data_IF_461141487620
#
_entry.id   IF_461141487620
#
_cell.length_a   1.000
_cell.length_b   1.000
_cell.length_c   1.000
_cell.angle_alpha   90.00
_cell.angle_beta   90.00
_cell.angle_gamma   90.00
#
_symmetry.space_group_name_H-M   'P 1'
#
loop_
_entity.id
_entity.type
_entity.pdbx_description
1 polymer ?
#
# COMPACT_ATOMS: atom_id res chain seq x y z
N UNK A 1 26.74 3.36 -5.38
CA UNK A 1 25.90 3.82 -5.66
C UNK A 1 24.39 3.97 -4.76
N UNK A 2 24.49 2.75 -3.52
CA UNK A 2 23.04 2.19 -2.92
C UNK A 2 23.16 3.76 -1.81
N UNK A 3 23.93 3.90 -1.32
CA UNK A 3 23.76 4.75 0.25
C UNK A 3 22.11 6.09 -0.25
N UNK A 4 21.92 6.29 -1.31
CA UNK A 4 20.89 7.81 -1.59
C UNK A 4 19.33 6.76 -1.81
N UNK A 5 19.55 5.80 -2.33
CA UNK A 5 18.32 4.81 -2.68
C UNK A 5 17.84 5.01 -0.78
N UNK A 6 18.70 3.95 0.27
CA UNK A 6 18.01 3.62 1.22
C UNK A 6 17.77 4.73 2.30
N UNK A 7 18.66 6.02 2.05
CA UNK A 7 18.55 7.38 2.52
C UNK A 7 16.89 7.97 2.35
N UNK A 8 16.37 8.02 1.25
CA UNK A 8 15.24 8.06 0.88
C UNK A 8 14.09 7.72 1.54
N UNK A 9 14.52 5.94 1.26
CA UNK A 9 13.28 5.32 1.75
C UNK A 9 12.88 5.32 3.88
N UNK A 10 14.97 5.66 4.01
CA UNK A 10 14.80 5.82 5.30
C UNK A 10 13.84 7.16 5.82
N UNK A 11 13.98 8.06 5.02
CA UNK A 11 12.95 9.48 5.16
C UNK A 11 11.65 8.94 5.18
N UNK A 12 10.74 8.42 3.99
CA UNK A 12 9.61 8.04 3.89
C UNK A 12 8.97 7.40 5.09
N UNK A 13 9.99 6.21 6.00
CA UNK A 13 9.48 5.71 6.98
C UNK A 13 9.52 6.94 8.27
N UNK A 14 10.22 7.60 8.38
CA UNK A 14 10.45 8.69 9.38
C UNK A 14 9.83 9.33 9.11
N UNK A 15 8.85 9.77 8.44
CA UNK A 15 8.07 10.56 8.27
C UNK A 15 6.55 10.19 8.78
N UNK A 16 6.24 8.78 7.99
CA UNK A 16 5.11 8.01 8.64
C UNK A 16 5.49 7.69 10.13
N UNK A 17 6.47 7.22 10.71
CA UNK A 17 6.25 7.19 12.59
C UNK A 17 6.33 8.74 13.14
N UNK A 18 6.29 9.46 12.61
CA UNK A 18 6.46 11.01 13.23
C UNK A 18 4.97 11.78 13.07
N UNK A 19 4.10 11.19 11.98
CA UNK A 19 3.05 11.54 11.44
C UNK A 19 3.13 12.72 10.80
N UNK A 20 3.94 13.00 10.24
CA UNK A 20 4.40 14.26 9.30
C UNK A 20 3.86 14.32 7.90
N UNK A 21 3.16 14.55 7.47
CA UNK A 21 2.42 14.55 6.13
C UNK A 21 3.46 15.20 5.22
N UNK A 22 3.64 16.23 5.97
CA UNK A 22 4.68 17.44 5.21
C UNK A 22 5.80 17.04 4.39
N UNK A 23 7.11 16.30 5.48
CA UNK A 23 7.58 15.82 5.35
C UNK A 23 7.94 14.62 4.48
N UNK A 24 6.37 13.65 4.83
CA UNK A 24 6.37 12.66 3.34
C UNK A 24 6.35 13.37 2.08
N UNK A 25 5.41 14.35 1.82
CA UNK A 25 5.14 15.37 0.24
C UNK A 25 6.85 15.46 -0.36
N UNK A 26 6.96 16.29 0.66
CA UNK A 26 8.81 16.79 0.53
C UNK A 26 9.32 15.16 -0.46
N UNK A 27 9.17 14.50 0.51
CA UNK A 27 10.64 13.36 0.13
C UNK A 27 9.41 12.05 -1.07
N UNK A 28 8.35 12.31 -0.91
CA UNK A 28 7.48 11.93 -2.39
C UNK A 28 8.35 12.51 -3.82
N UNK A 29 8.38 14.39 -3.16
CA UNK A 29 8.36 14.90 -4.89
C UNK A 29 9.77 14.82 -4.94
N UNK A 30 11.04 14.59 -3.55
CA UNK A 30 12.14 14.01 -4.06
C UNK A 30 12.68 13.31 -4.76
N UNK A 31 12.07 11.91 -4.58
CA UNK A 31 11.77 10.80 -5.25
C UNK A 31 11.42 11.22 -6.91
N UNK A 32 10.44 12.02 -7.08
CA UNK A 32 9.80 11.81 -8.38
C UNK A 32 10.77 12.97 -9.49
N UNK A 33 11.41 13.81 -8.57
CA UNK A 33 12.16 14.67 -9.23
C UNK A 33 13.58 13.63 -9.52
N UNK A 34 14.30 13.01 -8.68
CA UNK A 34 15.43 11.95 -8.96
C UNK A 34 15.07 10.60 -10.10
N UNK A 35 14.15 10.12 -9.67
CA UNK A 35 13.10 9.69 -11.12
C UNK A 35 13.02 9.58 -12.51
N UNK A 36 12.78 11.31 -12.64
CA UNK A 36 13.01 12.21 -13.61
C UNK A 36 14.70 12.89 -14.10
N UNK A 37 15.26 12.90 -13.33
CA UNK A 37 16.99 13.14 -13.48
C UNK A 37 17.15 11.88 -14.28
N UNK A 38 17.20 10.58 -13.21
CA UNK A 38 17.67 8.97 -13.70
C UNK A 38 17.28 8.59 -15.25
N UNK A 39 15.97 9.07 -15.09
CA UNK A 39 15.73 8.97 -16.97
C UNK A 39 15.80 9.33 -17.69
N UNK A 40 16.88 10.47 -17.61
CA UNK A 40 18.09 11.10 -18.52
C UNK A 40 19.13 10.75 -18.39
N UNK A 41 19.79 9.49 -17.57
CA UNK A 41 20.80 8.58 -17.06
C UNK A 41 21.25 7.21 -17.07
N UNK A 42 22.07 7.09 -16.74
CA UNK A 42 22.14 5.34 -16.42
C UNK A 42 22.48 4.59 -14.59
N UNK A 43 21.92 5.88 -13.76
CA UNK A 43 21.72 6.04 -12.19
C UNK A 43 20.71 4.80 -11.69
N UNK A 44 20.97 4.26 -10.85
CA UNK A 44 19.53 3.26 -10.24
C UNK A 44 18.26 4.06 -10.06
N UNK A 45 17.44 3.64 -10.33
CA UNK A 45 15.74 4.89 -10.37
C UNK A 45 15.75 4.41 -9.00
N UNK A 46 14.84 5.44 -8.27
CA UNK A 46 14.60 6.05 -7.10
C UNK A 46 13.01 5.33 -6.86
N UNK A 47 12.09 4.23 -6.31
CA UNK A 47 11.33 4.28 -6.33
C UNK A 47 10.62 4.45 -4.88
N UNK A 48 9.55 4.25 -4.72
CA UNK A 48 8.30 4.62 -3.89
C UNK A 48 8.41 3.21 -2.85
N UNK A 49 8.57 2.12 -3.78
CA UNK A 49 8.35 0.64 -3.64
C UNK A 49 9.85 -0.21 -2.80
N UNK A 50 10.98 0.95 -2.71
CA UNK A 50 12.13 0.28 -2.15
C UNK A 50 11.40 -0.20 -0.48
N UNK A 51 12.35 -1.57 -0.08
CA UNK A 51 11.85 -1.79 1.19
C UNK A 51 12.42 -0.65 1.96
N UNK A 52 11.58 -0.43 3.17
CA UNK A 52 11.86 0.30 4.40
C UNK A 52 12.42 -0.34 5.57
N UNK A 53 11.96 -1.84 5.40
CA UNK A 53 12.02 -3.10 6.43
C UNK A 53 12.26 -4.24 6.22
N UNK A 54 12.61 -5.22 6.29
CA UNK A 54 12.43 -7.19 6.53
C UNK A 54 11.97 -7.10 5.35
N UNK A 55 12.07 -8.21 4.40
CA UNK A 55 10.63 -8.95 3.59
C UNK A 55 9.96 -7.87 2.58
N UNK A 56 10.27 -7.21 2.15
CA UNK A 56 9.69 -6.30 1.25
C UNK A 56 9.19 -5.28 1.74
N UNK A 57 8.78 -4.74 3.13
CA UNK A 57 8.02 -3.94 3.63
C UNK A 57 7.96 -2.60 3.16
N UNK A 58 7.28 -1.89 2.49
CA UNK A 58 7.57 -0.48 1.63
C UNK A 58 6.42 0.23 2.94
N UNK A 59 7.11 1.70 2.04
CA UNK A 59 6.35 2.73 2.93
C UNK A 59 5.33 2.53 3.32
N UNK A 60 4.54 2.48 1.99
CA UNK A 60 2.67 1.98 2.06
C UNK A 60 2.26 1.16 3.16
N UNK A 61 2.75 0.11 2.82
CA UNK A 61 2.80 -1.15 3.92
C UNK A 61 2.40 -0.49 5.76
N UNK A 62 3.39 0.32 5.86
CA UNK A 62 3.66 1.20 7.18
C UNK A 62 2.64 2.07 7.21
N UNK A 63 2.33 2.60 6.46
CA UNK A 63 1.05 3.70 6.44
C UNK A 63 -0.11 2.80 6.43
N UNK A 64 -0.37 1.82 5.88
CA UNK A 64 -1.79 1.05 5.83
C UNK A 64 -2.06 -0.16 6.74
N UNK A 65 -0.95 -0.68 7.65
CA UNK A 65 -0.75 -0.85 9.26
C UNK A 65 -0.88 0.20 10.33
N UNK A 66 0.15 0.97 10.77
CA UNK A 66 -0.54 2.27 10.82
C UNK A 66 -1.68 2.73 10.67
N UNK A 67 -2.48 2.66 9.98
CA UNK A 67 -3.74 3.18 10.23
C UNK A 67 -4.94 1.98 10.75
N UNK A 68 -4.39 0.80 10.04
CA UNK A 68 -5.13 -0.62 10.87
C UNK A 68 -4.95 -0.51 12.18
N UNK A 69 -3.94 -0.35 12.71
CA UNK A 69 -3.35 -0.79 14.52
C UNK A 69 -4.38 0.37 15.51
N UNK A 70 -4.20 1.91 14.47
CA UNK A 70 -4.97 3.14 15.15
C UNK A 70 -6.29 3.02 15.58
N UNK A 71 -7.22 1.98 15.43
CA UNK A 71 -8.95 2.49 15.00
C UNK A 71 -9.15 3.33 16.66
N UNK A 72 -8.69 3.40 17.52
CA UNK A 72 -9.32 3.93 18.99
C UNK A 72 -8.64 5.59 18.99
N UNK A 73 -7.77 5.63 17.72
CA UNK A 73 -7.50 7.52 17.88
C UNK A 73 -8.14 7.80 16.55
N UNK A 74 -8.96 8.62 16.29
CA UNK A 74 -9.62 8.67 15.21
C UNK A 74 -8.82 10.05 14.47
N UNK A 75 -7.54 10.91 15.51
CA UNK A 75 -6.68 11.76 14.82
C UNK A 75 -5.56 11.09 14.22
N UNK A 76 -4.89 10.36 14.92
CA UNK A 76 -4.00 9.15 14.24
C UNK A 76 -4.71 8.19 12.92
N UNK A 77 -5.65 7.88 13.24
CA UNK A 77 -5.91 6.89 11.72
C UNK A 77 -6.40 7.82 10.45
N UNK A 78 -7.03 9.09 10.84
CA UNK A 78 -7.22 10.04 9.69
C UNK A 78 -5.59 10.53 9.09
N UNK A 79 -4.69 10.78 10.21
CA UNK A 79 -3.16 11.40 9.44
C UNK A 79 -2.74 10.06 9.00
N UNK A 80 -3.07 8.79 9.54
CA UNK A 80 -2.53 7.60 8.54
C UNK A 80 -3.03 7.55 7.21
N UNK A 81 -4.50 7.69 6.59
CA UNK A 81 -5.22 7.40 6.20
C UNK A 81 -4.76 8.70 4.74
N UNK A 82 -4.26 9.95 5.31
CA UNK A 82 -4.11 10.38 4.40
C UNK A 82 -2.64 10.10 3.60
N UNK A 83 -1.78 10.23 4.65
CA UNK A 83 -0.60 9.72 4.33
C UNK A 83 -0.34 8.20 3.45
N UNK A 84 -1.25 7.29 3.68
CA UNK A 84 -1.02 6.03 2.70
C UNK A 84 -2.14 6.35 1.20
N UNK A 85 -2.69 7.63 1.37
CA UNK A 85 -3.37 8.49 0.01
C UNK A 85 -2.25 8.62 -0.34
N UNK A 86 -1.75 9.32 0.06
CA UNK A 86 -0.60 10.64 -0.80
C UNK A 86 0.58 9.24 -1.45
N UNK A 87 0.80 8.34 -0.73
CA UNK A 87 1.95 7.59 -1.52
C UNK A 87 0.63 6.44 -2.71
N UNK A 88 -0.20 6.53 -2.74
CA UNK A 88 -0.98 5.69 -3.74
C UNK A 88 -1.07 6.53 -4.76
N UNK A 89 -1.27 7.94 -4.32
CA UNK A 89 -1.66 9.08 -5.86
C UNK A 89 0.08 9.34 -6.24
N UNK A 90 0.62 9.20 -5.61
CA UNK A 90 2.26 9.12 -5.93
C UNK A 90 2.59 8.26 -6.92
N UNK A 91 1.83 7.09 -6.69
CA UNK A 91 2.44 6.14 -7.55
C UNK A 91 2.86 4.90 -7.05
N UNK A 92 2.97 4.67 -5.48
CA UNK A 92 2.85 3.68 -4.87
C UNK A 92 2.65 2.51 -4.86
N UNK A 93 2.95 1.24 -5.38
CA UNK A 93 2.43 0.15 -5.51
C UNK A 93 1.47 -0.27 -4.34
N UNK A 94 0.55 -0.54 -4.47
CA UNK A 94 -0.60 -0.64 -3.76
C UNK A 94 -0.83 -2.37 -3.77
N UNK A 95 -0.62 -2.83 -4.43
CA UNK A 95 0.03 -4.60 -4.41
C UNK A 95 1.26 -5.11 -4.08
N UNK A 96 1.79 -4.45 -3.58
CA UNK A 96 3.77 -4.86 -3.36
C UNK A 96 3.08 -5.56 -2.57
N UNK A 97 3.54 -7.33 -2.54
CA UNK A 97 3.94 -8.24 -1.77
C UNK A 97 4.31 -8.29 -0.93
N UNK A 98 4.57 -8.72 0.29
CA UNK A 98 5.76 -8.72 1.51
C UNK A 98 5.68 -10.09 2.05
N UNK A 99 6.68 -10.10 3.01
CA UNK A 99 6.96 -11.16 3.99
C UNK A 99 7.61 -12.33 3.63
N UNK A 100 7.76 -13.45 4.13
CA UNK A 100 9.08 -14.37 3.90
C UNK A 100 8.75 -15.02 2.52
N UNK A 101 9.53 -15.49 2.07
CA UNK A 101 9.93 -16.19 0.41
C UNK A 101 8.85 -17.00 0.32
N UNK A 102 8.40 -17.51 1.33
CA UNK A 102 7.51 -19.06 0.88
C UNK A 102 5.77 -18.71 1.50
N UNK A 103 5.52 -17.41 2.17
CA UNK A 103 4.75 -16.51 2.25
C UNK A 103 4.68 -15.31 1.86
N UNK A 104 4.64 -14.81 0.97
CA UNK A 104 3.77 -13.48 0.07
C UNK A 104 2.54 -13.43 0.08
N UNK A 105 2.20 -11.47 0.74
CA UNK A 105 0.92 -11.12 0.55
C UNK A 105 0.58 -10.07 0.45
N UNK A 106 -0.14 -9.52 -0.42
CA UNK A 106 -0.38 -7.84 0.02
C UNK A 106 -0.53 -7.09 1.05
N UNK A 107 -0.66 -6.12 1.01
CA UNK A 107 -1.16 -4.82 2.19
C UNK A 107 -2.78 -5.36 2.79
N UNK A 108 -3.70 -5.55 1.48
CA UNK A 108 -4.84 -5.59 1.40
C UNK A 108 -5.29 -6.88 2.13
N UNK A 109 -4.64 -7.83 1.38
CA UNK A 109 -4.94 -9.89 2.14
C UNK A 109 -4.22 -9.85 3.43
N UNK A 110 -3.60 -8.88 4.33
CA UNK A 110 -2.68 -8.89 5.90
C UNK A 110 -3.85 -8.38 6.35
N UNK A 111 -4.71 -6.90 5.96
CA UNK A 111 -5.57 -6.35 6.46
C UNK A 111 -7.15 -7.07 6.09
N UNK A 112 -6.92 -8.59 6.19
CA UNK A 112 -8.48 -9.02 5.50
C UNK A 112 -9.48 -8.31 4.88
N UNK A 113 -8.96 -7.56 3.60
CA UNK A 113 -10.20 -6.75 2.91
C UNK A 113 -10.37 -4.95 3.51
N UNK A 114 -10.00 -4.94 4.66
CA UNK A 114 -9.71 -3.82 4.71
C UNK A 114 -8.89 -2.80 4.11
N UNK A 115 -9.00 -1.34 4.04
CA UNK A 115 -7.88 -0.65 3.65
C UNK A 115 -8.14 0.89 3.77
N UNK A 116 -7.38 1.66 4.16
CA UNK A 116 -7.53 2.92 3.88
C UNK A 116 -8.85 4.01 3.47
N UNK A 117 -9.66 4.49 3.91
CA UNK A 117 -10.53 5.29 3.06
C UNK A 117 -9.85 6.14 2.12
N UNK A 118 -8.89 6.65 1.72
CA UNK A 118 -8.34 7.26 0.71
C UNK A 118 -7.66 6.47 -0.27
N UNK A 119 -7.15 5.68 0.20
CA UNK A 119 -6.72 4.42 -0.86
C UNK A 119 -7.99 3.87 -1.57
N UNK A 120 -9.15 3.77 -1.22
CA UNK A 120 -9.88 2.79 -1.26
C UNK A 120 -10.59 4.17 -2.45
N UNK A 121 -10.86 5.14 -2.37
CA UNK A 121 -10.94 6.57 -3.36
C UNK A 121 -10.12 6.10 -4.82
N UNK A 122 -9.07 6.46 -4.28
CA UNK A 122 -8.06 6.01 -5.24
C UNK A 122 -7.77 4.64 -6.13
N UNK A 123 -8.46 4.08 -5.47
CA UNK A 123 -8.08 2.68 -6.37
C UNK A 123 -9.42 2.84 -7.41
N UNK A 124 -10.94 2.99 -6.39
CA UNK A 124 -11.98 3.37 -7.17
C UNK A 124 -12.31 4.49 -8.50
N UNK A 125 -11.31 5.40 -8.97
CA UNK A 125 -10.81 6.50 -9.24
C UNK A 125 -9.72 5.97 -10.68
N UNK A 126 -9.20 4.91 -10.62
CA UNK A 126 -8.30 4.40 -11.49
C UNK A 126 -9.44 3.89 -13.12
N UNK A 127 -8.77 4.55 -14.08
CA UNK A 127 -8.95 4.47 -15.63
C UNK A 127 -9.41 3.05 -15.83
N UNK A 128 -8.79 2.08 -15.36
CA UNK A 128 -8.83 0.01 -15.53
C UNK A 128 -9.04 -0.17 -14.49
N UNK A 129 -10.05 -1.22 -14.76
CA UNK A 129 -10.89 -2.27 -13.37
C UNK A 129 -9.53 -2.82 -12.72
N UNK A 130 -8.66 -2.48 -11.49
CA UNK A 130 -8.13 -2.64 -10.97
C UNK A 130 -8.47 -4.63 -10.04
N UNK A 131 -9.74 -4.70 -10.16
CA UNK A 131 -10.27 -5.55 -9.74
C UNK A 131 -10.21 -7.01 -11.28
N UNK A 132 -9.29 -6.84 -12.49
CA UNK A 132 -9.52 -7.46 -13.21
C UNK A 132 -8.16 -8.38 -13.26
N UNK A 133 -7.10 -7.94 -12.02
CA UNK A 133 -6.48 -9.12 -11.76
C UNK A 133 -7.01 -10.55 -11.86
N UNK A 134 -6.46 -11.73 -12.50
CA UNK A 134 -7.67 -13.46 -12.22
C UNK A 134 -7.07 -13.79 -10.93
N UNK A 135 -7.19 -13.19 -9.55
CA UNK A 135 -7.07 -13.80 -8.38
C UNK A 135 -8.12 -13.62 -7.60
N UNK A 136 -8.66 -12.40 -7.92
CA UNK A 136 -10.19 -11.48 -7.19
C UNK A 136 -11.75 -12.23 -7.78
N UNK A 137 -11.38 -12.60 -8.78
CA UNK A 137 -12.43 -13.51 -9.67
C UNK A 137 -13.02 -14.79 -8.64
N UNK A 138 -12.03 -15.45 -8.13
CA UNK A 138 -11.87 -16.50 -7.52
C UNK A 138 -12.74 -16.59 -6.08
N UNK A 139 -12.36 -15.39 -5.11
CA UNK A 139 -13.15 -15.42 -3.95
C UNK A 139 -14.42 -15.06 -3.52
N UNK A 140 -14.63 -13.66 -4.80
CA UNK A 140 -16.22 -13.03 -4.27
C UNK A 140 -17.44 -14.38 -4.70
N UNK A 141 -16.95 -14.91 -5.70
CA UNK A 141 -17.83 -16.51 -5.80
C UNK A 141 -18.07 -17.13 -5.01
N UNK A 142 -17.43 -17.35 -3.86
CA UNK A 142 -17.23 -18.38 -3.01
C UNK A 142 -18.36 -18.06 -1.93
N UNK A 143 -18.74 -16.96 -1.60
CA UNK A 143 -19.46 -16.09 0.01
C UNK A 143 -21.09 -16.58 -0.43
N UNK A 144 -21.62 -16.97 -1.39
CA UNK A 144 -23.36 -16.65 -1.43
C UNK A 144 -23.78 -17.79 -1.56
N UNK A 145 -22.94 -18.98 -1.56
CA UNK A 145 -23.46 -20.27 -1.71
C UNK A 145 -23.11 -21.27 0.03
N UNK A 146 -23.69 -20.46 0.54
CA UNK A 146 -23.79 -21.71 2.27
C UNK A 146 -25.11 -20.67 3.14
N UNK A 147 -26.74 -21.49 3.08
CA UNK A 147 -27.40 -21.75 3.39
C UNK A 147 -27.78 -23.35 3.29
N UNK A 148 -27.86 -24.26 3.70
CA UNK A 148 -28.85 -25.63 3.77
C UNK A 148 -29.63 -25.68 4.46
N UNK A 149 -31.25 -25.84 3.73
CA UNK A 149 -32.27 -26.83 4.18
C UNK A 149 -33.02 -27.65 3.21
N UNK A 150 -32.83 -28.68 3.24
CA UNK A 150 -33.68 -29.82 3.59
C UNK A 150 -35.03 -29.70 4.16
N UNK A 151 -35.76 -30.83 3.54
CA UNK A 151 -37.01 -31.22 3.83
C UNK A 151 -38.14 -31.15 2.09
N UNK A 152 -38.79 -32.03 1.35
CA UNK A 152 -39.53 -32.98 2.30
C UNK A 152 -39.41 -33.61 1.04
N UNK A 153 -39.42 -35.05 0.94
CA UNK A 153 -40.12 -35.98 -0.09
C UNK A 153 -41.53 -35.65 -0.43
N UNK A 154 -42.61 -36.22 -1.13
CA UNK A 154 -43.82 -36.13 -1.52
C UNK A 154 -44.05 -36.50 -3.23
#
# INVERSE_FOLDING_TARGET
MEMTTDRRAQRLLDAIEHRNPQALKRTIAAIREARLKAWRGLTAFPSLDHPVGPNGITAFHVACMAWHVNQDDPAKRQCYDKMAGMLAEAGADVFAEFGPAKQRWTIIEALHGAAPPSVKAWMASQPFDLHCSASNTAHTLRWDCRRPAALSEG
#
